data_IF_645612083292
#
_entry.id   IF_645612083292
#
_cell.length_a   1.000
_cell.length_b   1.000
_cell.length_c   1.000
_cell.angle_alpha   90.00
_cell.angle_beta   90.00
_cell.angle_gamma   90.00
#
_symmetry.space_group_name_H-M   'P 1'
#
loop_
_entity.id
_entity.type
_entity.pdbx_description
1 polymer ?
#
# COMPACT_ATOMS: atom_id res chain seq x y z
N UNK A 1 2.31 -4.07 9.66
CA UNK A 1 3.26 -3.32 9.12
C UNK A 1 3.39 -4.73 7.81
N UNK A 2 3.49 -4.07 6.42
CA UNK A 2 3.92 -4.78 5.51
C UNK A 2 4.54 -4.31 4.55
N UNK A 3 5.76 -5.23 3.47
CA UNK A 3 6.74 -4.53 2.92
C UNK A 3 5.60 -4.13 1.38
N UNK A 4 6.54 -3.50 0.80
CA UNK A 4 5.54 -3.44 -0.92
C UNK A 4 5.97 -5.09 -1.45
N UNK A 5 6.63 -5.31 -1.27
CA UNK A 5 6.67 -7.18 -2.09
C UNK A 5 4.99 -8.12 -1.34
N UNK A 6 5.53 -7.94 0.17
CA UNK A 6 4.45 -8.81 0.87
C UNK A 6 3.09 -8.09 0.33
N UNK A 7 2.80 -6.73 0.38
CA UNK A 7 1.33 -6.58 -0.59
C UNK A 7 1.42 -6.94 -2.10
N UNK A 8 2.37 -7.10 -2.56
CA UNK A 8 2.28 -7.28 -4.06
C UNK A 8 1.82 -8.83 -4.15
N UNK A 9 2.60 -10.22 -3.43
CA UNK A 9 2.57 -10.68 -3.29
C UNK A 9 1.14 -11.92 -2.83
N UNK A 10 0.86 -10.97 -1.51
CA UNK A 10 -0.77 -11.14 -0.95
C UNK A 10 -1.74 -10.54 -1.72
N UNK A 11 -1.31 -9.79 -2.45
CA UNK A 11 -2.69 -9.20 -3.54
C UNK A 11 -2.75 -10.05 -4.95
N UNK A 12 -1.68 -10.46 -5.45
CA UNK A 12 -1.41 -10.71 -6.57
C UNK A 12 -0.71 -12.13 -6.57
N UNK A 13 -1.50 -13.51 -6.69
CA UNK A 13 -0.96 -14.44 -6.47
C UNK A 13 0.98 -14.30 -6.90
N UNK A 14 1.62 -15.29 -6.58
CA UNK A 14 3.11 -15.47 -6.52
C UNK A 14 3.52 -16.00 -7.80
N UNK A 15 2.88 -16.03 -8.98
CA UNK A 15 3.49 -15.78 -10.05
C UNK A 15 3.49 -14.32 -11.09
N UNK A 16 2.41 -13.81 -9.95
CA UNK A 16 3.01 -12.16 -10.88
C UNK A 16 4.61 -11.41 -10.90
N UNK A 17 4.87 -11.65 -11.92
CA UNK A 17 5.67 -10.68 -11.86
C UNK A 17 6.20 -9.10 -12.91
N UNK A 18 5.01 -9.00 -11.25
CA UNK A 18 4.90 -7.17 -12.07
C UNK A 18 5.61 -5.97 -10.91
N UNK A 19 5.72 -5.28 -11.37
CA UNK A 19 6.40 -3.99 -10.56
C UNK A 19 6.32 -3.69 -9.13
N UNK A 20 6.68 -3.92 -7.89
CA UNK A 20 6.36 -3.05 -6.61
C UNK A 20 5.50 -1.95 -6.84
N UNK A 21 5.62 -0.96 -7.49
CA UNK A 21 5.54 0.37 -8.11
C UNK A 21 3.98 0.17 -7.88
N UNK A 22 3.44 -1.19 -8.66
CA UNK A 22 1.72 -1.17 -8.71
C UNK A 22 1.12 -0.94 -7.46
N UNK A 23 2.00 -1.36 -6.77
CA UNK A 23 1.56 -1.40 -5.01
C UNK A 23 1.42 0.31 -4.40
N UNK A 24 2.31 0.99 -5.11
CA UNK A 24 2.24 2.63 -4.82
C UNK A 24 1.35 2.98 -5.44
N UNK A 25 1.05 3.02 -6.70
CA UNK A 25 -0.35 3.38 -7.61
C UNK A 25 -1.39 3.04 -6.98
N UNK A 26 -1.28 1.70 -6.33
CA UNK A 26 -3.12 1.40 -5.79
C UNK A 26 -3.18 1.82 -4.60
N UNK A 27 -1.90 2.23 -3.41
CA UNK A 27 -2.24 2.45 -2.46
C UNK A 27 -2.79 3.58 -2.13
N UNK A 28 -1.70 4.97 -3.26
CA UNK A 28 -2.56 6.13 -3.60
C UNK A 28 -3.65 5.96 -3.91
N UNK A 29 -4.55 5.31 -4.95
CA UNK A 29 -5.87 5.41 -4.87
C UNK A 29 -7.03 4.93 -3.99
N UNK A 30 -6.40 3.72 -3.52
CA UNK A 30 -7.30 3.87 -1.93
C UNK A 30 -6.87 4.58 -0.64
N UNK A 31 -6.11 5.73 -0.47
CA UNK A 31 -5.65 6.47 0.14
C UNK A 31 -6.87 7.76 -0.40
N UNK A 32 -6.96 8.16 -1.64
CA UNK A 32 -7.85 9.10 -1.92
C UNK A 32 -9.55 9.05 -1.62
N UNK A 33 -9.91 6.81 -2.22
CA UNK A 33 -10.85 7.08 -1.29
C UNK A 33 -11.45 6.47 0.32
N UNK A 34 -10.21 6.45 0.73
CA UNK A 34 -10.42 6.62 2.21
C UNK A 34 -10.40 7.41 2.75
N UNK A 35 -9.49 8.41 2.51
CA UNK A 35 -9.32 9.89 3.37
C UNK A 35 -9.92 10.90 2.82
N UNK A 36 -11.08 10.81 1.74
CA UNK A 36 -11.24 11.87 0.70
C UNK A 36 -10.10 13.12 -0.01
N UNK A 37 -9.18 12.17 -0.08
CA UNK A 37 -8.12 13.24 -0.46
C UNK A 37 -7.10 14.01 0.84
N UNK A 38 -7.75 13.98 1.77
CA UNK A 38 -6.89 14.37 3.11
C UNK A 38 -5.47 13.87 3.29
N UNK A 39 -4.76 14.40 4.81
CA UNK A 39 -3.94 13.39 5.37
C UNK A 39 -3.96 12.14 5.57
N UNK A 40 -3.38 11.07 5.07
CA UNK A 40 -3.31 9.59 5.36
C UNK A 40 -3.33 9.15 6.92
N UNK A 41 -4.80 8.42 7.03
CA UNK A 41 -5.07 8.07 8.64
C UNK A 41 -4.80 6.83 8.64
N UNK A 42 -5.22 6.08 7.35
CA UNK A 42 -5.48 4.45 7.25
C UNK A 42 -4.18 3.69 6.75
N UNK A 43 -3.75 4.28 5.66
CA UNK A 43 -2.41 3.88 5.67
C UNK A 43 -1.30 4.55 5.26
N UNK A 44 -0.44 4.64 6.18
CA UNK A 44 0.35 5.06 6.54
C UNK A 44 1.74 4.72 5.61
N UNK A 45 2.90 6.10 5.38
CA UNK A 45 4.23 5.22 4.46
C UNK A 45 4.98 4.88 5.86
N UNK A 46 6.11 3.94 5.69
CA UNK A 46 6.88 3.87 6.22
C UNK A 46 7.69 3.71 5.22
N UNK A 47 8.67 5.02 5.96
CA UNK A 47 9.79 5.02 4.44
C UNK A 47 11.18 4.04 4.91
N UNK A 48 11.40 3.96 3.58
CA UNK A 48 12.13 2.81 3.40
C UNK A 48 12.01 1.20 3.42
N UNK A 49 10.51 1.21 3.82
CA UNK A 49 9.92 -0.13 3.44
C UNK A 49 8.67 -0.57 3.19
N UNK A 50 7.38 0.21 3.88
CA UNK A 50 6.75 0.06 2.72
C UNK A 50 5.01 0.81 3.55
N UNK A 51 4.13 -0.09 3.96
CA UNK A 51 3.30 0.54 5.05
C UNK A 51 2.57 -0.02 6.11
N UNK A 52 1.69 0.36 6.19
CA UNK A 52 0.83 -0.09 7.44
C UNK A 52 -0.24 0.49 7.88
N UNK A 53 -1.22 -0.33 8.47
CA UNK A 53 -2.62 0.12 9.11
C UNK A 53 -1.94 1.14 10.31
N UNK A 54 -2.99 2.52 9.71
CA UNK A 54 -2.99 3.30 10.92
C UNK A 54 -3.55 3.18 12.24
N UNK A 55 -3.35 2.96 13.21
CA UNK A 55 -3.83 2.75 14.64
C UNK A 55 -4.30 4.37 15.24
N UNK A 56 -5.82 4.17 14.91
CA UNK A 56 -6.58 5.54 15.62
C UNK A 56 -5.85 5.11 17.45
#
# INVERSE_FOLDING_TARGET
MFSRQQLLEAVWEHSYHGDIRLVDACVKRLRYKLDEGRSPRYVQTVRGFGYRFGTS
#
